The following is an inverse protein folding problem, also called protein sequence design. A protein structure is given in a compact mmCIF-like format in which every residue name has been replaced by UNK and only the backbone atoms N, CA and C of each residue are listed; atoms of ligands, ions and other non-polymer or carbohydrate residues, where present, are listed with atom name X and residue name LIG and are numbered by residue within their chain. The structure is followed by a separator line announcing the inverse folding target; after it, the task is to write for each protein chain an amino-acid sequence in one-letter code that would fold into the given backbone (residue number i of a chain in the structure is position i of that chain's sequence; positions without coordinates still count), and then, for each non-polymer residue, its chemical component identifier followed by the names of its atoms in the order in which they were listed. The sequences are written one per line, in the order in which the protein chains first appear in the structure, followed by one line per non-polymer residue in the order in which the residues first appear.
data_IF_015406807763
#
_entry.id   IF_015406807763
#
_cell.length_a   1.000
_cell.length_b   1.000
_cell.length_c   1.000
_cell.angle_alpha   90.00
_cell.angle_beta   90.00
_cell.angle_gamma   90.00
#
_symmetry.space_group_name_H-M   'P 1'
#
loop_
_entity.id
_entity.type
_entity.pdbx_description
1 polymer ?
#
# COMPACT_ATOMS: atom_id res chain seq x y z
N UNK A 1 -3.22 28.11 33.78
CA UNK A 1 -4.41 27.16 34.57
C UNK A 1 -3.94 25.55 34.63
N UNK A 2 -4.31 25.08 35.70
CA UNK A 2 -3.36 23.60 36.34
C UNK A 2 -4.37 22.94 35.99
N UNK A 3 -4.07 21.84 35.39
CA UNK A 3 -4.71 20.93 34.75
C UNK A 3 -4.89 20.14 35.69
N UNK A 4 -5.92 19.86 36.62
CA UNK A 4 -6.05 18.97 37.49
C UNK A 4 -6.07 17.81 37.15
N UNK A 5 -6.12 16.72 37.72
CA UNK A 5 -5.98 14.92 37.70
C UNK A 5 -7.20 14.87 37.36
N UNK A 6 -8.14 15.67 37.40
CA UNK A 6 -9.12 15.26 37.27
C UNK A 6 -9.81 15.06 35.76
N UNK A 7 -9.07 16.19 34.98
CA UNK A 7 -9.54 16.25 33.56
C UNK A 7 -8.25 15.83 32.66
N UNK A 8 -7.35 15.15 33.09
CA UNK A 8 -6.44 14.25 32.05
C UNK A 8 -6.81 13.56 31.38
N UNK A 9 -8.11 12.64 31.85
CA UNK A 9 -8.37 11.33 31.07
C UNK A 9 -8.85 11.96 30.33
N UNK A 10 -10.13 13.23 30.33
CA UNK A 10 -10.57 13.93 29.27
C UNK A 10 -9.94 14.01 27.68
N UNK A 11 -9.01 14.77 28.37
CA UNK A 11 -7.78 14.91 27.09
C UNK A 11 -7.38 13.51 26.24
N UNK A 12 -7.06 12.29 27.01
CA UNK A 12 -6.80 11.34 26.50
C UNK A 12 -7.71 10.65 25.89
N UNK A 13 -8.99 11.09 26.26
CA UNK A 13 -10.23 10.56 25.66
C UNK A 13 -10.86 10.87 24.07
N UNK A 14 -10.19 12.47 24.60
CA UNK A 14 -10.91 13.31 23.05
C UNK A 14 -9.59 13.36 22.25
N UNK A 15 -8.61 12.99 22.20
CA UNK A 15 -7.48 12.52 21.32
C UNK A 15 -7.58 11.38 20.64
N UNK A 16 -8.09 10.16 21.54
CA UNK A 16 -8.16 9.08 21.11
C UNK A 16 -10.09 9.01 19.96
N UNK A 17 -10.94 9.91 20.81
CA UNK A 17 -12.34 10.16 19.81
C UNK A 17 -12.21 10.52 18.59
N UNK A 18 -11.08 11.53 18.74
CA UNK A 18 -10.60 12.20 17.13
C UNK A 18 -10.27 11.44 16.01
N UNK A 19 -9.62 10.24 16.16
CA UNK A 19 -9.34 9.21 15.49
C UNK A 19 -10.45 8.87 14.26
N UNK A 20 -10.06 8.50 13.25
CA UNK A 20 -10.83 7.77 12.58
C UNK A 20 -10.54 7.19 11.36
N UNK A 21 -11.29 6.53 10.71
CA UNK A 21 -10.88 5.38 10.04
C UNK A 21 -10.22 6.03 8.39
N UNK A 22 -9.03 5.33 7.74
CA UNK A 22 -8.59 6.09 6.34
C UNK A 22 -7.93 4.79 5.77
N UNK A 23 -8.11 5.20 4.36
CA UNK A 23 -7.54 4.53 3.31
C UNK A 23 -6.54 4.58 2.50
N UNK A 24 -5.66 4.01 2.12
CA UNK A 24 -4.43 4.27 0.96
C UNK A 24 -3.75 3.81 0.36
N UNK A 25 -3.17 3.96 -0.74
CA UNK A 25 -2.35 3.15 -1.42
C UNK A 25 -1.09 2.96 -0.63
N UNK A 26 -0.47 1.57 -0.45
CA UNK A 26 0.94 1.50 -0.04
C UNK A 26 1.77 1.88 -0.70
N UNK A 27 2.74 2.40 -0.49
CA UNK A 27 4.47 2.43 -1.48
C UNK A 27 4.55 1.57 -2.00
N UNK A 28 4.77 1.26 -3.13
CA UNK A 28 5.97 0.14 -3.89
C UNK A 28 6.84 -0.09 -2.83
N UNK A 29 7.63 0.51 -2.36
CA UNK A 29 8.75 0.20 -1.52
C UNK A 29 7.99 -0.42 -0.64
N UNK A 30 7.16 -1.22 -0.22
CA UNK A 30 6.77 -2.23 0.46
C UNK A 30 6.42 -3.06 -0.47
N UNK A 31 6.32 -3.43 -1.11
CA UNK A 31 6.40 -4.61 -1.87
C UNK A 31 7.06 -5.86 -1.84
N UNK A 32 6.38 -6.90 -1.46
CA UNK A 32 7.55 -8.49 -1.05
C UNK A 32 7.94 -8.00 0.40
N UNK A 33 7.48 -6.97 1.58
CA UNK A 33 7.55 -6.64 2.66
C UNK A 33 6.38 -7.54 3.33
N UNK A 34 6.43 -8.38 4.33
CA UNK A 34 5.26 -8.93 5.44
C UNK A 34 4.12 -7.88 5.63
N UNK A 35 3.24 -7.90 6.30
CA UNK A 35 1.99 -7.30 6.88
C UNK A 35 2.94 -6.81 7.85
N UNK A 36 3.22 -7.58 9.07
CA UNK A 36 4.20 -7.04 10.02
C UNK A 36 5.35 -5.60 9.97
N UNK A 37 6.12 -6.44 9.11
CA UNK A 37 7.19 -5.64 8.94
C UNK A 37 6.71 -4.03 8.76
N UNK A 38 5.62 -4.02 7.87
CA UNK A 38 5.09 -2.87 7.25
C UNK A 38 4.13 -2.32 8.17
N UNK A 39 3.94 -2.64 8.77
CA UNK A 39 2.93 -2.70 10.22
C UNK A 39 4.32 -1.85 11.27
N UNK A 40 5.32 -2.46 11.60
CA UNK A 40 6.22 -2.03 12.26
C UNK A 40 6.98 -0.67 11.42
N UNK A 41 6.83 -0.52 10.14
CA UNK A 41 7.27 1.09 9.92
C UNK A 41 6.16 1.88 9.94
N UNK A 42 4.92 1.56 9.44
CA UNK A 42 3.58 2.30 10.04
C UNK A 42 3.92 3.21 11.17
N UNK A 43 4.21 2.17 12.07
CA UNK A 43 3.38 3.06 13.75
C UNK A 43 5.20 3.32 13.58
N UNK A 44 6.42 3.01 13.84
CA UNK A 44 7.55 3.46 14.57
C UNK A 44 7.89 4.20 13.73
N UNK A 45 7.92 4.76 12.36
CA UNK A 45 8.39 5.54 11.79
C UNK A 45 7.37 6.43 10.99
N UNK A 46 5.87 6.21 10.62
CA UNK A 46 4.96 7.22 9.75
C UNK A 46 4.08 7.56 10.89
N UNK A 47 4.25 7.23 11.86
CA UNK A 47 3.27 7.38 13.08
C UNK A 47 1.56 7.00 12.62
N UNK A 48 1.38 6.01 12.14
CA UNK A 48 0.22 5.59 11.57
C UNK A 48 0.18 3.97 11.75
N UNK A 49 -1.14 3.86 12.48
CA UNK A 49 -1.89 2.48 13.29
C UNK A 49 -1.89 1.98 11.93
N UNK A 50 -1.25 0.89 11.27
CA UNK A 50 -2.10 0.50 9.95
C UNK A 50 -2.78 -1.01 10.59
N UNK A 51 -4.17 -0.94 10.56
CA UNK A 51 -5.00 -2.18 10.82
C UNK A 51 -5.36 -3.04 10.27
N UNK A 52 -5.45 -3.12 8.83
CA UNK A 52 -5.60 -3.90 7.67
C UNK A 52 -5.24 -3.78 6.11
N UNK A 53 -5.24 -4.57 5.06
CA UNK A 53 -4.88 -4.14 4.20
C UNK A 53 -6.33 -4.98 2.93
N UNK A 54 -5.95 -4.55 1.60
CA UNK A 54 -6.44 -5.09 0.78
C UNK A 54 -6.04 -6.59 -0.16
N UNK A 55 -6.75 -7.27 -0.06
CA UNK A 55 -6.50 -8.63 -0.85
C UNK A 55 -7.36 -9.18 -1.77
N UNK A 56 -6.58 -10.27 -2.55
CA UNK A 56 -7.70 -10.76 -3.52
C UNK A 56 -7.83 -12.10 -3.46
N UNK A 57 -8.82 -12.54 -2.90
CA UNK A 57 -9.25 -14.17 -2.71
C UNK A 57 -8.90 -15.07 -4.25
N UNK A 58 -8.22 -16.38 -4.09
CA UNK A 58 -8.27 -17.11 -5.39
C UNK A 58 -10.05 -17.46 -5.98
N UNK A 59 -10.73 -17.03 -5.38
CA UNK A 59 -12.05 -16.77 -6.49
C UNK A 59 -12.34 -14.86 -7.03
N UNK A 60 -11.39 -14.06 -6.81
CA UNK A 60 -11.25 -13.23 -7.47
C UNK A 60 -12.14 -11.49 -6.56
N UNK A 61 -12.49 -11.98 -5.26
CA UNK A 61 -13.03 -11.15 -4.27
C UNK A 61 -11.85 -10.70 -3.67
N UNK A 62 -12.09 -9.32 -3.53
CA UNK A 62 -11.35 -8.69 -2.71
C UNK A 62 -11.84 -8.74 -1.64
N UNK A 63 -11.23 -8.93 -0.46
CA UNK A 63 -11.12 -8.21 1.00
C UNK A 63 -10.61 -7.61 1.49
N UNK A 64 -10.77 -7.50 2.74
CA UNK A 64 -10.60 -6.73 4.08
C UNK A 64 -9.50 -7.10 5.04
N UNK A 65 -8.39 -8.18 5.04
CA UNK A 65 -7.95 -8.74 6.03
C UNK A 65 -7.33 -7.96 7.18
N UNK A 66 -7.92 -8.24 8.21
CA UNK A 66 -7.51 -7.64 9.30
C UNK A 66 -6.20 -8.47 9.57
N UNK A 67 -5.25 -8.10 9.65
CA UNK A 67 -3.98 -8.14 10.92
C UNK A 67 -3.19 -9.61 10.16
N UNK A 68 -3.08 -9.73 8.78
CA UNK A 68 -2.96 -10.68 8.11
C UNK A 68 -1.69 -11.23 8.45
N UNK A 69 -1.29 -11.74 9.11
CA UNK A 69 0.34 -12.25 9.68
C UNK A 69 1.31 -12.71 8.63
N UNK A 70 0.92 -13.54 7.90
CA UNK A 70 1.74 -14.41 6.63
C UNK A 70 1.49 -13.82 5.47
N UNK A 71 0.86 -12.84 5.33
CA UNK A 71 0.47 -12.02 3.74
C UNK A 71 1.75 -11.24 3.60
N UNK A 72 2.48 -11.10 2.24
CA UNK A 72 3.51 -10.17 1.81
C UNK A 72 2.62 -8.92 0.99
N UNK A 73 2.94 -7.62 1.42
CA UNK A 73 2.26 -6.69 0.44
C UNK A 73 2.56 -6.89 -1.23
N UNK A 74 1.44 -6.75 -2.29
CA UNK A 74 1.88 -6.72 -3.31
C UNK A 74 2.11 -4.98 -3.77
N UNK A 75 2.14 -5.27 -5.22
CA UNK A 75 1.98 -3.63 -5.68
C UNK A 75 0.57 -3.24 -6.31
N UNK A 76 0.68 -1.83 -4.97
CA UNK A 76 -0.85 -0.87 -5.13
C UNK A 76 -1.76 -1.76 -3.73
N UNK A 77 -1.53 -2.46 -3.31
CA UNK A 77 -1.85 -2.84 -1.77
C UNK A 77 -2.72 -1.70 -0.93
N UNK A 78 -4.10 -1.25 -1.17
CA UNK A 78 -4.79 -0.56 -0.30
C UNK A 78 -4.60 -0.70 1.47
N UNK A 79 -4.00 -0.19 1.93
CA UNK A 79 -3.82 -0.40 3.29
C UNK A 79 -4.80 1.07 4.20
N UNK A 80 -5.39 0.22 5.27
CA UNK A 80 -6.33 0.82 6.04
C UNK A 80 -6.18 1.51 7.64
N UNK A 81 -6.36 2.46 7.83
CA UNK A 81 -5.23 3.16 8.61
C UNK A 81 -6.10 3.33 10.02
N UNK A 82 -6.00 3.73 11.15
CA UNK A 82 -6.24 5.10 12.30
C UNK A 82 -5.85 5.81 12.22
N UNK A 83 -6.17 7.03 12.25
CA UNK A 83 -5.42 7.94 11.73
C UNK A 83 -6.13 9.65 12.20
N UNK A 84 -5.69 10.57 12.23
CA UNK A 84 -6.29 12.04 12.74
C UNK A 84 -6.57 12.80 11.79
N UNK A 85 -6.06 12.43 10.46
CA UNK A 85 -6.11 13.05 9.26
C UNK A 85 -5.67 12.03 7.76
N UNK A 86 -6.35 12.18 6.56
CA UNK A 86 -6.15 11.85 5.55
C UNK A 86 -4.37 12.37 5.28
N UNK A 87 -4.00 13.61 5.55
CA UNK A 87 -2.94 14.03 4.54
C UNK A 87 -1.59 13.42 5.75
N UNK A 88 -1.59 12.74 6.67
CA UNK A 88 -1.23 11.86 8.01
C UNK A 88 -0.99 10.61 6.81
N UNK A 89 -2.34 10.23 7.01
CA UNK A 89 -1.87 8.91 5.94
C UNK A 89 -1.37 8.90 4.79
N UNK A 90 -1.32 9.89 3.96
CA UNK A 90 -0.42 9.82 3.19
C UNK A 90 0.75 9.66 2.55
N UNK A 91 1.66 10.05 3.72
CA UNK A 91 2.62 9.23 4.25
C UNK A 91 3.31 7.65 4.03
N UNK A 92 1.94 7.06 4.11
CA UNK A 92 2.38 5.77 3.80
C UNK A 92 2.71 5.96 2.00
N UNK A 93 1.59 6.47 1.43
CA UNK A 93 2.34 6.32 0.12
C UNK A 93 3.45 6.70 -0.39
N UNK A 94 3.45 8.29 -0.04
CA UNK A 94 5.51 8.58 0.01
C UNK A 94 6.49 8.05 0.42
N UNK A 95 6.37 7.08 1.63
CA UNK A 95 7.15 6.25 1.93
C UNK A 95 7.99 5.55 1.07
N UNK A 96 9.43 6.01 1.17
CA UNK A 96 10.34 5.64 0.21
C UNK A 96 11.69 5.09 1.04
N UNK A 97 12.16 4.01 0.98
CA UNK A 97 13.43 3.49 1.84
C UNK A 97 14.54 4.31 1.53
N UNK A 98 14.81 4.78 0.26
CA UNK A 98 16.47 5.44 -0.04
C UNK A 98 15.81 6.35 0.75
N UNK A 99 15.27 7.35 0.61
CA UNK A 99 14.90 8.70 0.69
C UNK A 99 14.50 8.97 2.10
N UNK A 100 13.56 7.73 2.84
CA UNK A 100 12.81 8.29 3.93
C UNK A 100 13.33 7.14 5.35
N UNK A 101 14.66 6.45 5.02
CA UNK A 101 14.86 5.63 5.83
C UNK A 101 15.40 6.34 6.98
N UNK A 102 15.84 7.85 7.29
CA UNK A 102 16.46 8.55 8.06
C UNK A 102 16.30 9.21 8.73
N UNK A 103 14.68 9.53 7.52
CA UNK A 103 13.75 10.39 8.64
C UNK A 103 12.92 9.96 9.78
N UNK A 104 13.69 10.86 10.84
CA UNK A 104 12.88 11.13 12.16
C UNK A 104 11.34 11.23 12.48
N UNK A 105 11.06 12.33 11.97
CA UNK A 105 10.06 13.14 12.06
C UNK A 105 9.18 12.88 10.61
N UNK A 106 8.37 12.52 11.35
CA UNK A 106 6.82 11.93 10.22
C UNK A 106 6.96 12.94 9.39
N UNK A 107 6.25 13.99 9.84
CA UNK A 107 5.60 15.24 9.04
C UNK A 107 6.67 15.31 7.57
N UNK A 108 8.25 15.46 7.76
CA UNK A 108 8.92 15.43 6.51
C UNK A 108 9.02 14.41 5.69
N UNK A 109 8.09 13.10 5.52
CA UNK A 109 7.85 12.22 4.92
C UNK A 109 6.85 13.04 3.70
N UNK A 110 7.56 13.46 2.48
CA UNK A 110 6.45 13.68 1.60
C UNK A 110 7.13 13.30 0.15
N UNK A 111 6.31 13.89 -1.04
CA UNK A 111 6.40 12.97 -2.26
C UNK A 111 8.29 13.02 -2.72
N UNK A 112 8.61 12.34 -3.18
CA UNK A 112 10.26 12.58 -3.61
C UNK A 112 10.29 11.87 -4.75
N UNK A 113 11.41 12.21 -6.10
CA UNK A 113 11.83 12.10 -7.28
C UNK A 113 11.14 10.60 -7.87
N UNK A 114 12.04 9.35 -6.64
CA UNK A 114 11.63 8.45 -6.91
C UNK A 114 10.48 7.70 -6.96
N UNK A 115 9.74 8.42 -6.28
CA UNK A 115 7.92 7.95 -6.73
C UNK A 115 7.66 8.15 -8.02
N UNK A 116 7.81 9.08 -9.19
CA UNK A 116 7.71 9.75 -10.27
C UNK A 116 8.35 8.50 -11.57
N UNK A 117 9.60 8.19 -10.98
CA UNK A 117 10.24 6.94 -11.82
C UNK A 117 9.38 5.68 -11.56
N UNK A 118 8.71 5.65 -10.28
CA UNK A 118 7.79 4.05 -9.90
C UNK A 118 6.77 4.17 -10.88
N UNK A 119 6.06 6.00 -10.84
CA UNK A 119 5.19 5.62 -11.82
C UNK A 119 4.87 5.77 -12.87
N UNK A 120 6.16 5.73 -13.67
CA UNK A 120 6.67 5.77 -14.98
C UNK A 120 6.36 3.46 -15.85
N UNK A 121 7.21 3.34 -14.78
CA UNK A 121 7.84 1.83 -14.56
C UNK A 121 6.28 0.67 -14.54
N UNK A 122 5.06 1.58 -13.97
CA UNK A 122 3.98 0.62 -13.81
C UNK A 122 3.01 0.73 -15.06
N UNK A 123 3.86 2.20 -15.97
CA UNK A 123 3.03 2.51 -16.91
C UNK A 123 3.55 1.52 -18.19
N UNK A 124 4.74 1.51 -18.26
CA UNK A 124 5.47 0.75 -19.24
C UNK A 124 5.10 -0.85 -19.21
N UNK A 125 5.26 -1.12 -17.92
CA UNK A 125 5.14 -2.48 -17.66
C UNK A 125 3.87 -3.09 -17.82
N UNK A 126 2.72 -2.01 -17.91
CA UNK A 126 1.09 -2.32 -17.98
C UNK A 126 1.22 -2.41 -19.73
N UNK A 127 2.02 -1.64 -20.29
CA UNK A 127 2.17 -1.50 -22.32
C UNK A 127 2.75 -2.47 -22.36
N UNK A 128 3.89 -3.23 -21.49
CA UNK A 128 4.14 -4.56 -21.87
C UNK A 128 3.59 -5.97 -21.64
N UNK A 129 2.90 -5.65 -21.01
CA UNK A 129 2.31 -6.68 -20.11
C UNK A 129 0.81 -7.10 -21.24
N UNK A 130 0.57 -5.81 -21.79
CA UNK A 130 -0.67 -5.75 -22.76
C UNK A 130 -0.23 -6.31 -24.65
N UNK A 131 1.20 -5.74 -24.82
CA UNK A 131 1.89 -5.95 -25.67
C UNK A 131 2.37 -8.05 -25.62
N UNK A 132 2.75 -8.30 -24.76
CA UNK A 132 3.21 -9.62 -24.46
C UNK A 132 1.61 -10.54 -24.57
N UNK A 133 0.72 -10.49 -23.97
CA UNK A 133 -0.48 -10.87 -24.01
C UNK A 133 -0.81 -10.81 -25.57
N UNK A 134 -0.75 -9.74 -26.24
CA UNK A 134 -1.63 -9.85 -27.83
C UNK A 134 -0.55 -11.00 -28.77
N UNK A 135 0.87 -10.71 -28.61
CA UNK A 135 1.44 -11.76 -28.93
C UNK A 135 1.36 -13.07 -28.87
N UNK A 136 1.25 -13.29 -27.68
CA UNK A 136 0.63 -14.47 -27.24
C UNK A 136 -0.65 -15.09 -28.13
N UNK A 137 -1.45 -14.36 -27.83
CA UNK A 137 -2.94 -14.49 -28.37
C UNK A 137 -2.63 -14.71 -29.76
N UNK A 138 -1.63 -14.01 -30.47
CA UNK A 138 -1.55 -14.04 -32.28
C UNK A 138 -0.59 -15.72 -32.22
N UNK A 139 0.08 -16.27 -31.38
CA UNK A 139 1.03 -17.13 -31.32
C UNK A 139 0.56 -18.56 -31.49
N UNK A 140 -0.46 -18.41 -30.46
CA UNK A 140 -1.52 -19.41 -30.50
C UNK A 140 -2.74 -19.52 -31.35
N UNK A 141 -3.11 -18.40 -32.11
CA UNK A 141 -4.16 -19.03 -33.59
C UNK A 141 -3.00 -19.04 -34.18
N UNK A 142 -1.82 -19.20 -34.45
CA UNK A 142 -1.31 -19.47 -35.89
C UNK A 142 -0.50 -21.43 -35.22
N UNK A 143 -0.60 -21.29 -34.03
CA UNK A 143 -0.28 -22.57 -33.74
C UNK A 143 -1.81 -23.86 -33.90
N UNK A 144 -2.92 -23.07 -33.80
CA UNK A 144 -4.22 -23.82 -34.03
C UNK A 144 -4.60 -23.98 -35.47
N UNK A 145 -4.11 -23.11 -36.42
CA UNK A 145 -4.58 -23.08 -37.57
C UNK A 145 -3.19 -24.29 -38.71
N UNK A 146 -2.33 -24.23 -37.92
CA UNK A 146 -1.26 -24.98 -38.40
C UNK A 146 -1.96 -26.76 -38.19
N UNK A 147 -2.30 -26.66 -37.01
CA UNK A 147 -3.00 -28.57 -36.72
C UNK A 147 -3.95 -28.96 -37.73
N UNK A 148 -4.91 -27.95 -37.86
CA UNK A 148 -6.75 -27.88 -38.49
C UNK A 148 -6.42 -28.03 -39.98
N UNK A 149 -4.98 -27.21 -40.60
CA UNK A 149 -4.65 -28.08 -41.74
C UNK A 149 -3.73 -28.91 -42.08
N UNK A 150 -3.51 -29.81 -40.72
CA UNK A 150 -2.38 -30.76 -41.14
C UNK A 150 -3.41 -32.10 -41.12
N UNK A 151 -4.41 -32.13 -41.66
CA UNK A 151 -5.05 -33.22 -41.75
C UNK A 151 -5.93 -33.26 -43.09
#
# INVERSE_FOLDING_TARGET
MDVTDSDLWKTYYIEGANLELYTETLSVSFKDMTFQQVAEICFGKLGLLLIAIETIKPDGEKIFAINPLDKSIEQRTRGYFIAGSATEVKRAFFYCVTCHADVKIPELIKECDCSRAQRLDVHLSALVNHAVIMTQHFCRSHQKANIEMGR
#
